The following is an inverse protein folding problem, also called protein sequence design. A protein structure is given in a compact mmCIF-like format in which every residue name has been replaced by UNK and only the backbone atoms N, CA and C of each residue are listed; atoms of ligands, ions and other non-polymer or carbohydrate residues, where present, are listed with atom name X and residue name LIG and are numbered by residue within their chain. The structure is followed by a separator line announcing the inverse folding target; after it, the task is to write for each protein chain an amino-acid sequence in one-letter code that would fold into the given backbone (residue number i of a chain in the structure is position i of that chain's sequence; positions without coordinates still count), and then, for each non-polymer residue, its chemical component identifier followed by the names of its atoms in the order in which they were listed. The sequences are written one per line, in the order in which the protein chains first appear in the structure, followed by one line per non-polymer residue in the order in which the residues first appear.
data_IF_002440936391
#
_entry.id   IF_002440936391
#
_cell.length_a   1.000
_cell.length_b   1.000
_cell.length_c   1.000
_cell.angle_alpha   90.00
_cell.angle_beta   90.00
_cell.angle_gamma   90.00
#
_symmetry.space_group_name_H-M   'P 1'
#
loop_
_entity.id
_entity.type
_entity.pdbx_description
1 polymer ?
#
# COMPACT_ATOMS: atom_id res chain seq x y z
N UNK A 1 3.42 -6.30 -17.49
CA UNK A 1 2.37 -5.99 -16.24
C UNK A 1 3.30 -4.96 -14.55
N UNK A 2 2.56 -3.81 -14.52
CA UNK A 2 3.26 -4.01 -13.45
C UNK A 2 2.28 -4.30 -12.35
N UNK A 3 2.43 -4.95 -10.95
CA UNK A 3 1.88 -5.68 -9.87
C UNK A 3 1.96 -4.57 -8.83
N UNK A 4 0.68 -4.37 -8.09
CA UNK A 4 0.29 -4.12 -6.91
C UNK A 4 0.38 -4.65 -5.71
N UNK A 5 0.82 -4.89 -4.30
CA UNK A 5 0.17 -5.50 -3.14
C UNK A 5 -0.53 -4.39 -3.03
N UNK A 6 -1.99 -5.36 -2.47
CA UNK A 6 -2.91 -4.08 -1.51
C UNK A 6 -2.78 -4.99 -0.37
N UNK A 7 -2.96 -4.09 0.96
CA UNK A 7 -3.30 -4.78 2.06
C UNK A 7 -4.05 -4.10 2.99
N UNK A 8 -5.35 -4.94 2.60
CA UNK A 8 -6.67 -4.20 3.14
C UNK A 8 -7.93 -5.10 3.48
N UNK A 9 -7.84 -4.91 4.68
CA UNK A 9 -8.76 -6.36 6.00
C UNK A 9 -10.24 -5.81 5.21
N UNK A 10 -10.90 -4.74 4.69
CA UNK A 10 -12.02 -3.83 4.27
C UNK A 10 -12.44 -4.89 3.00
N UNK A 11 -13.71 -5.70 2.74
CA UNK A 11 -14.14 -5.93 1.51
C UNK A 11 -14.19 -4.96 0.80
N UNK A 12 -15.05 -4.50 1.06
CA UNK A 12 -15.48 -3.01 0.07
C UNK A 12 -14.49 -2.31 -0.20
N UNK A 13 -13.67 -1.61 0.75
CA UNK A 13 -12.52 -1.07 -0.01
C UNK A 13 -11.33 -2.02 -0.95
N UNK A 14 -11.02 -3.13 -0.77
CA UNK A 14 -10.59 -3.97 -1.48
C UNK A 14 -11.23 -4.22 -2.81
N UNK A 15 -12.34 -4.27 -2.96
CA UNK A 15 -13.00 -4.63 -4.14
C UNK A 15 -13.43 -3.33 -4.85
N UNK A 16 -12.87 -2.12 -3.85
CA UNK A 16 -13.09 -0.59 -5.30
C UNK A 16 -11.36 -0.18 -5.75
N UNK A 17 -10.32 -0.59 -4.88
CA UNK A 17 -8.82 -0.71 -4.90
C UNK A 17 -8.71 -1.84 -6.16
N UNK A 18 -9.25 -2.78 -6.03
CA UNK A 18 -9.41 -3.68 -6.96
C UNK A 18 -9.41 -3.52 -8.34
N UNK A 19 -10.78 -3.18 -8.15
CA UNK A 19 -11.46 -2.44 -9.65
C UNK A 19 -10.47 -1.46 -10.23
N UNK A 20 -10.05 0.09 -9.84
CA UNK A 20 -9.88 0.56 -10.07
C UNK A 20 -7.62 0.78 -10.76
N UNK A 21 -7.51 -0.36 -9.82
CA UNK A 21 -5.78 -1.04 -10.34
C UNK A 21 -5.98 -1.67 -11.66
N UNK A 22 -7.67 -2.57 -11.82
CA UNK A 22 -7.55 -3.68 -13.19
C UNK A 22 -8.11 -2.27 -14.66
N UNK A 23 -8.49 -1.31 -13.79
CA UNK A 23 -8.70 0.12 -15.20
C UNK A 23 -7.90 0.28 -15.57
N UNK A 24 -6.30 0.37 -15.09
CA UNK A 24 -5.42 1.16 -14.82
C UNK A 24 -4.40 0.20 -15.78
N UNK A 25 -4.54 -1.01 -15.76
CA UNK A 25 -3.77 -1.82 -16.64
C UNK A 25 -2.75 -2.94 -15.36
N UNK A 26 -2.74 -2.90 -14.26
CA UNK A 26 -2.34 -3.29 -13.06
C UNK A 26 -2.48 -4.54 -12.62
N UNK A 27 -1.83 -5.20 -12.23
CA UNK A 27 -1.65 -6.98 -11.71
C UNK A 27 -2.08 -6.50 -10.12
N UNK A 28 -2.36 -7.35 -9.76
CA UNK A 28 -2.97 -7.16 -8.04
C UNK A 28 -2.67 -8.72 -7.45
N UNK A 29 -2.01 -8.38 -6.61
CA UNK A 29 -1.85 -9.30 -5.38
C UNK A 29 -2.88 -8.84 -3.97
N UNK A 30 -3.24 -9.48 -3.22
CA UNK A 30 -4.34 -8.87 -2.18
C UNK A 30 -3.97 -9.25 -0.99
N UNK A 31 -3.62 -9.08 0.04
CA UNK A 31 -3.49 -9.20 1.62
C UNK A 31 -4.22 -8.94 2.67
N UNK A 32 -5.00 -9.26 3.25
CA UNK A 32 -5.96 -9.25 4.28
C UNK A 32 -5.72 -8.65 5.53
N UNK A 33 -4.19 -8.80 5.71
CA UNK A 33 -3.52 -8.79 7.07
C UNK A 33 -2.17 -7.87 6.73
N UNK A 34 -1.00 -7.89 7.65
CA UNK A 34 0.15 -7.61 7.88
C UNK A 34 0.64 -8.52 7.80
N UNK A 35 0.78 -9.58 8.20
CA UNK A 35 0.82 -11.08 8.37
C UNK A 35 0.93 -11.70 6.65
N UNK A 36 0.27 -11.40 6.22
CA UNK A 36 -0.15 -11.86 4.54
C UNK A 36 0.56 -10.93 3.79
N UNK A 37 0.66 -9.69 4.21
CA UNK A 37 1.40 -8.56 3.42
C UNK A 37 2.83 -9.21 3.61
N UNK A 38 3.54 -9.23 4.76
CA UNK A 38 4.79 -10.22 4.56
C UNK A 38 5.51 -11.45 4.42
N UNK A 39 3.97 -11.97 4.06
CA UNK A 39 4.67 -13.30 3.50
C UNK A 39 4.74 -13.04 2.35
N UNK A 40 3.65 -12.48 1.88
CA UNK A 40 4.19 -12.28 0.06
C UNK A 40 4.87 -11.24 -0.17
N UNK A 41 5.43 -10.57 0.01
CA UNK A 41 6.33 -9.84 -0.21
C UNK A 41 7.78 -10.46 0.23
N UNK A 42 7.93 -11.52 1.01
CA UNK A 42 9.13 -12.41 1.11
C UNK A 42 9.10 -13.61 0.87
N UNK A 43 8.10 -14.26 -0.56
CA UNK A 43 8.50 -14.92 -1.12
C UNK A 43 8.87 -14.98 -2.32
N UNK A 44 9.25 -14.09 -2.59
CA UNK A 44 9.87 -13.24 -4.05
C UNK A 44 9.03 -12.84 -5.43
N UNK A 45 7.44 -12.92 -5.03
CA UNK A 45 6.82 -12.46 -5.72
C UNK A 45 7.06 -10.80 -6.66
N UNK A 46 7.23 -11.00 -7.46
CA UNK A 46 7.29 -9.34 -7.96
C UNK A 46 6.68 -8.63 -7.56
N UNK A 47 6.73 -7.59 -6.54
CA UNK A 47 5.81 -6.36 -6.60
C UNK A 47 6.29 -5.51 -6.81
N UNK A 48 5.98 -4.73 -7.50
CA UNK A 48 6.42 -2.77 -7.66
C UNK A 48 5.87 -2.19 -6.86
N UNK A 49 4.93 -2.23 -6.53
CA UNK A 49 4.63 -1.66 -5.61
C UNK A 49 3.53 -1.87 -4.14
N UNK A 50 3.46 -0.88 -2.90
CA UNK A 50 3.00 -1.81 -1.86
C UNK A 50 1.39 -0.75 -1.77
N UNK A 51 0.13 -0.61 -1.57
CA UNK A 51 -1.01 -0.01 -0.74
C UNK A 51 -1.01 -1.00 0.20
N UNK A 52 -0.65 0.35 1.20
CA UNK A 52 -0.93 -0.28 3.16
C UNK A 52 -2.04 0.53 3.73
N UNK A 53 -2.89 -0.17 4.38
CA UNK A 53 -3.73 0.50 4.91
C UNK A 53 -3.18 0.16 6.08
N UNK A 54 -3.45 1.99 6.90
CA UNK A 54 -2.84 2.05 7.95
C UNK A 54 -3.02 1.21 9.25
N UNK A 55 -4.72 1.55 9.06
CA UNK A 55 -5.16 0.40 10.23
C UNK A 55 -5.92 -0.43 10.25
N UNK A 56 -4.73 -1.17 10.17
CA UNK A 56 -5.17 -2.50 9.98
C UNK A 56 -5.79 -3.62 11.99
N UNK A 57 -6.35 -4.31 11.51
CA UNK A 57 -6.85 -4.78 13.30
C UNK A 57 -5.70 -5.74 13.21
N UNK A 58 -5.56 -5.58 14.87
CA UNK A 58 -4.43 -6.35 15.68
C UNK A 58 -2.94 -6.03 15.26
N UNK A 59 -2.59 -5.04 13.88
CA UNK A 59 -1.16 -4.72 14.01
C UNK A 59 -1.47 -3.12 13.22
N UNK A 60 -0.20 -2.56 13.80
CA UNK A 60 0.11 -1.01 13.05
C UNK A 60 0.54 -1.24 12.09
N UNK A 61 -0.23 -0.54 10.99
CA UNK A 61 0.34 -0.64 9.28
C UNK A 61 1.57 -0.10 9.37
N UNK A 62 1.75 0.74 9.81
CA UNK A 62 3.44 1.55 10.36
C UNK A 62 4.72 0.38 10.66
N UNK A 63 4.19 -0.08 11.15
CA UNK A 63 5.15 -0.98 11.65
C UNK A 63 5.77 -1.92 10.92
N UNK A 64 3.83 -2.68 9.67
CA UNK A 64 4.74 -3.56 8.95
C UNK A 64 5.79 -2.65 8.00
N UNK A 65 5.61 -1.30 7.51
CA UNK A 65 6.00 -0.33 6.77
C UNK A 65 7.15 -0.80 6.89
N UNK A 66 7.65 -0.17 8.02
CA UNK A 66 9.01 -0.44 9.08
C UNK A 66 9.87 -1.74 8.86
N UNK A 67 8.82 -2.67 8.57
CA UNK A 67 9.72 -4.17 8.56
C UNK A 67 10.22 -4.26 7.08
N UNK A 68 9.52 -3.85 6.61
CA UNK A 68 9.32 -4.21 5.06
C UNK A 68 10.42 -3.32 4.23
N UNK A 69 10.53 -2.24 5.15
CA UNK A 69 12.12 -1.63 4.45
C UNK A 69 12.95 -1.71 5.38
N UNK A 70 13.38 -2.32 6.15
CA UNK A 70 14.27 -3.00 6.81
C UNK A 70 14.86 -4.06 6.24
N UNK A 71 13.86 -4.80 5.66
CA UNK A 71 14.32 -5.85 4.53
C UNK A 71 14.86 -5.92 3.27
N UNK A 72 16.07 -6.15 3.54
CA UNK A 72 16.84 -6.18 1.80
C UNK A 72 15.89 -6.66 0.49
N UNK A 73 15.35 -7.78 0.99
CA UNK A 73 14.50 -8.11 -0.06
C UNK A 73 13.00 -7.12 -0.78
N UNK A 74 12.89 -6.28 0.22
CA UNK A 74 11.45 -5.19 -0.30
C UNK A 74 11.74 -3.80 0.31
N UNK A 75 12.89 -3.59 1.01
CA UNK A 75 13.50 -2.27 1.30
C UNK A 75 13.51 -1.32 -0.05
N UNK A 76 13.28 -2.21 -1.31
CA UNK A 76 13.27 -0.80 -2.54
C UNK A 76 11.96 -0.60 -3.08
N UNK A 77 10.97 -1.53 -2.45
CA UNK A 77 9.46 -1.19 -3.37
C UNK A 77 8.73 -0.06 -2.68
N UNK A 78 8.05 0.74 -3.58
CA UNK A 78 7.18 1.73 -2.79
C UNK A 78 6.77 1.59 -2.05
N UNK A 79 6.33 2.00 -0.77
CA UNK A 79 5.06 1.80 -0.07
C UNK A 79 4.40 2.98 0.01
N UNK A 80 2.67 2.88 -0.23
CA UNK A 80 1.65 4.08 -0.41
C UNK A 80 1.02 3.95 1.12
N UNK A 81 0.92 4.69 1.83
CA UNK A 81 0.04 4.51 3.02
C UNK A 81 -1.22 5.06 2.67
N UNK A 82 -2.54 4.16 2.71
CA UNK A 82 -3.89 4.20 2.45
C UNK A 82 -4.96 4.87 3.99
N UNK A 83 -4.79 5.76 4.05
CA UNK A 83 -5.46 6.21 5.31
C UNK A 83 -6.15 7.47 5.53
N UNK A 84 -7.59 6.84 6.21
CA UNK A 84 -8.49 8.24 6.63
C UNK A 84 -8.44 9.04 6.94
N UNK A 85 -7.25 9.23 7.76
CA UNK A 85 -6.63 10.07 9.18
C UNK A 85 -5.48 10.90 8.26
N UNK A 86 -5.56 11.66 7.22
CA UNK A 86 -4.88 12.61 6.94
C UNK A 86 -4.50 13.59 7.34
N UNK A 87 -4.03 14.11 8.75
CA UNK A 87 -4.09 15.27 9.08
C UNK A 87 -3.11 15.57 9.18
N UNK A 88 -2.81 16.92 9.49
CA UNK A 88 -1.49 17.68 9.89
C UNK A 88 -0.39 16.97 10.99
N UNK A 89 1.02 16.30 10.03
CA UNK A 89 1.57 15.92 11.38
C UNK A 89 1.49 14.42 11.25
N UNK A 90 0.22 13.63 10.49
CA UNK A 90 0.34 12.37 10.07
C UNK A 90 1.31 12.22 9.09
N UNK A 91 1.23 13.32 7.71
CA UNK A 91 2.07 12.77 6.63
C UNK A 91 3.48 12.74 7.10
N UNK A 92 4.22 13.50 8.40
CA UNK A 92 5.23 13.54 9.01
C UNK A 92 5.93 11.73 9.61
N UNK A 93 4.56 11.58 9.79
CA UNK A 93 5.07 10.22 10.95
C UNK A 93 4.70 8.88 9.73
N UNK A 94 3.93 8.88 8.16
CA UNK A 94 4.54 7.72 7.71
C UNK A 94 5.12 7.93 7.00
N UNK A 95 6.07 9.58 6.68
CA UNK A 95 7.29 9.23 6.12
C UNK A 95 8.33 8.72 6.88
N UNK A 96 8.64 8.97 7.86
CA UNK A 96 9.44 8.37 9.25
C UNK A 96 9.42 6.93 8.99
N UNK A 97 8.09 6.80 9.21
CA UNK A 97 7.98 5.28 9.34
C UNK A 97 8.56 4.45 8.07
N UNK A 98 8.82 5.17 6.59
CA UNK A 98 9.25 4.70 5.91
C UNK A 98 8.68 4.57 4.66
N UNK A 99 6.80 5.38 4.49
CA UNK A 99 6.33 5.51 3.80
C UNK A 99 6.74 6.23 2.47
N UNK A 100 6.48 6.26 1.02
CA UNK A 100 6.92 7.04 0.40
C UNK A 100 6.19 8.34 -0.72
N UNK A 101 4.66 7.89 0.31
CA UNK A 101 3.61 8.81 0.02
C UNK A 101 2.56 8.09 0.90
N UNK A 102 1.41 9.01 0.16
CA UNK A 102 0.21 8.45 1.06
C UNK A 102 -0.92 8.79 0.51
N UNK A 103 -2.23 8.11 0.42
CA UNK A 103 -3.44 8.30 -0.20
C UNK A 103 -4.87 8.36 0.66
N UNK A 104 -5.59 9.33 0.84
CA UNK A 104 -6.27 9.65 1.44
C UNK A 104 -7.55 8.85 1.27
N UNK A 105 -8.40 8.48 2.11
CA UNK A 105 -9.49 8.10 2.13
C UNK A 105 -10.45 8.78 2.53
N UNK A 106 -11.95 9.23 1.86
CA UNK A 106 -12.05 8.26 0.45
C UNK A 106 -11.40 8.09 -0.74
N UNK A 107 -11.19 7.46 -0.91
CA UNK A 107 -10.33 7.09 -2.61
C UNK A 107 -10.85 7.98 -3.65
N UNK A 108 -10.30 8.99 -4.49
CA UNK A 108 -10.77 9.66 -5.08
C UNK A 108 -10.29 9.32 -6.77
N UNK A 109 -11.17 8.42 -7.04
CA UNK A 109 -11.26 7.71 -8.51
C UNK A 109 -10.46 8.62 -9.60
N UNK A 110 -10.52 10.19 -9.92
CA UNK A 110 -10.15 10.80 -10.81
C UNK A 110 -8.46 10.83 -10.94
N UNK A 111 -8.07 10.96 -9.19
CA UNK A 111 -6.96 11.26 -8.76
C UNK A 111 -5.83 9.99 -8.64
N UNK A 112 -6.81 8.54 -8.12
CA UNK A 112 -5.86 7.46 -7.59
C UNK A 112 -4.89 6.87 -8.57
N UNK A 113 -5.33 6.56 -9.89
CA UNK A 113 -4.19 5.85 -10.58
C UNK A 113 -3.51 6.94 -11.10
N UNK A 114 -2.96 8.58 -10.98
CA UNK A 114 -2.16 9.28 -11.34
C UNK A 114 -1.18 8.97 -10.02
N UNK A 115 -1.63 8.94 -8.88
CA UNK A 115 -0.75 8.94 -7.80
C UNK A 115 0.22 7.70 -8.19
N UNK A 116 -0.67 6.73 -8.34
CA UNK A 116 -0.14 5.36 -8.49
C UNK A 116 0.64 5.38 -9.47
N UNK A 117 0.60 6.08 -10.70
CA UNK A 117 1.51 5.90 -11.95
C UNK A 117 3.01 6.86 -11.02
N UNK A 118 2.57 8.04 -10.40
CA UNK A 118 3.64 8.93 -10.62
C UNK A 118 4.97 7.79 -9.70
N UNK A 119 4.67 6.97 -8.81
CA UNK A 119 5.29 6.05 -8.01
C UNK A 119 5.91 5.06 -8.78
N UNK A 120 5.26 4.69 -9.96
CA UNK A 120 6.09 3.49 -10.38
C UNK A 120 6.83 4.20 -12.22
N UNK A 121 7.21 5.34 -12.14
CA UNK A 121 7.75 5.54 -13.41
C UNK A 121 9.61 6.09 -12.66
#
# INVERSE_FOLDING_TARGET
MKRILVVEDNEMNMQLVEFLLEEGGYGIVKAASGEEAMSVARTGEPVDLILMDIHLPGVDGLSVVQELKNDARTSRIPILALTAHAMRGDKDRFLQAGCDGYISKPIDVKTFLKAIESYLQ
#
